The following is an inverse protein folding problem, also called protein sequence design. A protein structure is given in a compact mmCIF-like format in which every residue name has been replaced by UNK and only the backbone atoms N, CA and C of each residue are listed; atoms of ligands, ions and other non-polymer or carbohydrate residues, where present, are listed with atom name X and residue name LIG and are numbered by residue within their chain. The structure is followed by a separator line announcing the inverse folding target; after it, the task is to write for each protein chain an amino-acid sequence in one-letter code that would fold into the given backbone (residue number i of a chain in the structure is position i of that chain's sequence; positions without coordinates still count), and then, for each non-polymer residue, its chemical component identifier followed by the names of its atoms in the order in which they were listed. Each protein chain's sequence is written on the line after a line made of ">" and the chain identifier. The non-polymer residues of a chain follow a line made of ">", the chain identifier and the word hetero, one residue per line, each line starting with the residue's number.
data_IF_761867173986
#
_entry.id   IF_761867173986
#
_cell.length_a   1.000
_cell.length_b   1.000
_cell.length_c   1.000
_cell.angle_alpha   90.00
_cell.angle_beta   90.00
_cell.angle_gamma   90.00
#
_symmetry.space_group_name_H-M   'P 1'
#
loop_
_entity.id
_entity.type
_entity.pdbx_description
1 polymer ?
#
# COMPACT_ATOMS: atom_id res chain seq x y z
N UNK A 1 12.41 20.46 -8.03
CA UNK A 1 11.94 19.04 -7.69
C UNK A 1 10.84 19.31 -7.79
N UNK A 2 9.80 17.76 -8.62
CA UNK A 2 8.93 17.50 -8.95
C UNK A 2 8.05 17.45 -7.13
N UNK A 3 6.64 18.00 -7.30
CA UNK A 3 6.27 17.54 -6.50
C UNK A 3 5.12 16.62 -6.16
N UNK A 4 4.51 15.67 -5.72
CA UNK A 4 3.67 14.91 -5.94
C UNK A 4 2.31 15.07 -5.72
N UNK A 5 0.81 14.41 -6.59
CA UNK A 5 0.17 14.99 -6.33
C UNK A 5 -1.14 13.68 -5.98
N UNK A 6 -1.73 13.68 -4.95
CA UNK A 6 -2.75 12.61 -4.67
C UNK A 6 -4.73 12.80 -5.30
N UNK A 7 -4.70 11.99 -6.29
CA UNK A 7 -5.75 12.09 -7.51
C UNK A 7 -6.80 11.00 -7.09
N UNK A 8 -7.85 10.84 -7.76
CA UNK A 8 -8.56 10.14 -7.98
C UNK A 8 -8.49 8.87 -8.77
N UNK A 9 -8.82 8.08 -9.01
CA UNK A 9 -8.51 6.44 -9.64
C UNK A 9 -9.46 6.55 -10.71
N UNK A 10 -8.70 6.47 -12.20
CA UNK A 10 -9.71 6.77 -13.41
C UNK A 10 -9.47 4.92 -14.11
N UNK A 11 -10.83 4.75 -14.61
CA UNK A 11 -10.98 3.31 -15.06
C UNK A 11 -9.52 2.88 -16.24
N UNK A 12 -9.16 3.76 -16.67
CA UNK A 12 -7.96 3.94 -17.66
C UNK A 12 -6.60 3.73 -16.86
N UNK A 13 -6.74 4.14 -15.76
CA UNK A 13 -5.76 4.32 -14.70
C UNK A 13 -4.97 2.54 -14.50
N UNK A 14 -6.22 1.91 -14.51
CA UNK A 14 -5.98 -0.04 -14.11
C UNK A 14 -4.57 -0.46 -15.01
N UNK A 15 -4.94 -0.51 -16.27
CA UNK A 15 -3.88 -0.73 -17.20
C UNK A 15 -2.93 -0.52 -17.50
N UNK A 16 -2.42 0.95 -16.80
CA UNK A 16 -1.06 1.92 -16.80
C UNK A 16 -0.57 1.13 -15.89
N UNK A 17 -1.24 1.24 -14.30
CA UNK A 17 -0.72 0.33 -13.31
C UNK A 17 -0.04 -1.18 -13.65
N UNK A 18 -0.86 -1.94 -13.90
CA UNK A 18 -0.56 -3.54 -14.15
C UNK A 18 0.39 -3.69 -14.91
N UNK A 19 0.34 -2.87 -16.24
CA UNK A 19 2.07 -2.36 -16.79
C UNK A 19 3.13 -2.23 -15.83
N UNK A 20 3.08 -1.46 -15.00
CA UNK A 20 4.36 -1.02 -14.61
C UNK A 20 4.48 -1.26 -13.16
N UNK A 21 4.01 -1.98 -12.66
CA UNK A 21 3.97 -2.73 -11.13
C UNK A 21 5.17 -2.91 -10.98
N UNK A 22 5.96 -2.68 -9.57
CA UNK A 22 7.28 -2.81 -9.34
C UNK A 22 7.13 -4.58 -9.14
N UNK A 23 8.65 -5.02 -9.67
CA UNK A 23 9.10 -6.21 -9.61
C UNK A 23 8.49 -6.97 -8.07
N UNK A 24 8.92 -6.55 -6.92
CA UNK A 24 9.05 -6.81 -5.32
C UNK A 24 7.61 -6.88 -4.89
N UNK A 25 6.41 -5.49 -5.67
CA UNK A 25 5.44 -5.65 -5.30
C UNK A 25 4.44 -6.89 -6.53
N UNK A 26 4.72 -7.42 -7.25
CA UNK A 26 4.11 -8.35 -8.52
C UNK A 26 4.71 -9.86 -7.20
N UNK A 27 6.20 -9.84 -6.88
CA UNK A 27 6.54 -11.30 -5.79
C UNK A 27 5.46 -11.26 -4.67
N UNK A 28 5.67 -10.05 -4.34
CA UNK A 28 4.36 -9.95 -3.09
C UNK A 28 3.15 -10.54 -3.23
N UNK A 29 2.64 -10.02 -4.27
CA UNK A 29 1.05 -10.21 -4.55
C UNK A 29 0.90 -12.24 -5.26
N UNK A 30 1.96 -12.40 -5.93
CA UNK A 30 1.31 -12.99 -7.10
C UNK A 30 1.77 -14.52 -6.48
N UNK A 31 3.36 -14.51 -5.49
CA UNK A 31 3.77 -15.19 -5.23
C UNK A 31 3.46 -15.46 -3.64
N UNK A 32 3.50 -14.61 -2.99
CA UNK A 32 3.43 -14.16 -1.37
C UNK A 32 1.59 -14.41 -1.24
N UNK A 33 1.32 -13.74 -1.84
CA UNK A 33 -0.67 -13.95 -1.43
C UNK A 33 -1.22 -14.66 -2.12
N UNK A 34 -0.81 -15.20 -3.49
CA UNK A 34 -1.51 -16.28 -4.23
C UNK A 34 -2.28 -15.60 -4.90
N UNK A 35 -2.18 -14.68 -5.65
CA UNK A 35 -3.50 -13.78 -5.52
C UNK A 35 -3.35 -13.17 -7.20
N UNK A 36 -3.97 -12.84 -8.46
CA UNK A 36 -3.58 -12.12 -9.45
C UNK A 36 -3.60 -10.90 -8.92
N UNK A 37 -2.84 -10.34 -10.14
CA UNK A 37 -2.11 -8.40 -10.00
C UNK A 37 -3.30 -7.85 -10.25
N UNK A 38 -4.08 -7.89 -10.76
CA UNK A 38 -5.61 -7.46 -11.13
C UNK A 38 -6.57 -7.66 -10.58
N UNK A 39 -6.87 -8.70 -9.92
CA UNK A 39 -8.04 -9.08 -8.48
C UNK A 39 -6.95 -8.52 -7.46
N UNK A 40 -6.03 -8.39 -7.31
CA UNK A 40 -5.62 -7.53 -6.03
C UNK A 40 -5.55 -5.58 -6.37
N UNK A 41 -5.15 -5.47 -7.15
CA UNK A 41 -5.73 -4.06 -7.49
C UNK A 41 -6.99 -3.71 -7.54
N UNK A 42 -8.05 -4.61 -8.02
CA UNK A 42 -9.48 -4.56 -8.17
C UNK A 42 -10.51 -4.41 -7.17
N UNK A 43 -9.73 -5.29 -6.57
CA UNK A 43 -10.60 -5.94 -4.97
C UNK A 43 -10.29 -4.78 -4.01
N UNK A 44 -8.76 -4.36 -3.54
CA UNK A 44 -8.50 -3.34 -3.31
C UNK A 44 -9.23 -2.33 -3.42
N UNK A 45 -9.76 -1.48 -4.33
CA UNK A 45 -10.37 -0.55 -4.72
C UNK A 45 -11.56 -0.12 -4.81
N UNK A 46 -11.98 -1.66 -5.07
CA UNK A 46 -13.82 -1.77 -4.56
C UNK A 46 -13.80 -1.80 -2.97
N UNK A 47 -12.59 -2.26 -2.03
CA UNK A 47 -12.68 -2.51 -0.84
C UNK A 47 -12.50 -1.73 -0.08
N UNK A 48 -12.51 -0.23 -0.68
CA UNK A 48 -11.26 0.76 0.17
C UNK A 48 -12.27 2.00 0.22
N UNK A 49 -12.29 2.80 1.32
CA UNK A 49 -12.98 4.00 1.67
C UNK A 49 -12.31 5.08 0.97
N UNK A 50 -11.41 5.09 0.51
CA UNK A 50 -10.74 6.33 -0.57
C UNK A 50 -9.08 5.50 -1.28
N UNK A 51 -9.53 5.20 -1.92
CA UNK A 51 -8.73 4.29 -3.23
C UNK A 51 -8.25 5.31 -3.81
N UNK A 52 -7.13 6.22 -4.06
CA UNK A 52 -6.42 6.88 -4.61
C UNK A 52 -4.90 6.86 -5.61
N UNK A 53 -4.74 7.59 -6.36
CA UNK A 53 -3.18 7.09 -7.15
C UNK A 53 -2.57 8.28 -6.69
N UNK A 54 -1.00 8.34 -6.45
CA UNK A 54 0.41 9.11 -6.41
C UNK A 54 0.68 9.15 -7.64
N UNK A 55 0.80 10.81 -8.06
CA UNK A 55 1.64 10.78 -9.34
C UNK A 55 2.73 11.59 -9.49
N UNK A 56 3.45 11.45 -10.08
CA UNK A 56 4.64 12.76 -10.25
C UNK A 56 5.13 12.93 -11.14
N UNK A 57 5.39 13.88 -12.28
CA UNK A 57 5.85 14.63 -13.49
C UNK A 57 4.65 13.19 -14.23
N UNK A 58 3.21 13.59 -14.38
CA UNK A 58 2.87 12.74 -15.24
C UNK A 58 2.90 11.41 -15.31
N UNK A 59 3.83 10.80 -14.40
CA UNK A 59 3.50 9.08 -14.13
C UNK A 59 2.79 8.40 -12.81
N UNK A 60 2.08 7.46 -12.80
CA UNK A 60 1.81 7.14 -11.75
C UNK A 60 2.57 6.80 -10.95
N UNK A 61 3.11 6.81 -9.95
CA UNK A 61 3.99 5.98 -8.89
C UNK A 61 3.09 5.01 -7.84
N UNK A 62 2.07 5.41 -7.72
CA UNK A 62 1.54 3.99 -6.37
C UNK A 62 -0.11 4.36 -6.60
N UNK A 63 -0.60 3.75 -6.25
CA UNK A 63 -2.11 3.39 -6.26
C UNK A 63 -1.84 3.12 -4.27
N UNK A 64 -2.99 3.09 -3.76
CA UNK A 64 -2.97 3.21 -2.07
C UNK A 64 -4.46 3.27 -1.67
N UNK A 65 -4.88 2.63 -0.50
CA UNK A 65 -6.04 2.96 0.14
C UNK A 65 -6.31 1.90 1.63
N UNK A 66 -7.50 2.43 2.09
CA UNK A 66 -7.65 1.37 3.63
C UNK A 66 -9.22 1.09 3.24
N UNK A 67 -9.04 -0.12 2.94
CA UNK A 67 -9.68 -1.65 3.30
C UNK A 67 -10.72 -1.48 4.61
N UNK A 68 -12.09 -1.92 4.64
CA UNK A 68 -12.52 -1.83 6.20
C UNK A 68 -12.40 -3.55 6.21
N UNK A 69 -12.15 -3.78 7.48
CA UNK A 69 -11.80 -4.73 7.78
C UNK A 69 -13.16 -5.36 9.02
N UNK A 70 -13.98 -4.20 9.71
CA UNK A 70 -14.71 -4.75 10.16
C UNK A 70 -15.55 -3.34 10.31
N UNK A 71 -17.14 -3.43 9.84
CA UNK A 71 -18.06 -2.77 9.89
C UNK A 71 -18.62 -2.32 11.20
N UNK A 72 -18.19 -3.22 12.72
CA UNK A 72 -18.15 -2.14 13.90
C UNK A 72 -16.62 -1.95 14.29
N UNK A 73 -15.86 -2.48 13.84
CA UNK A 73 -14.08 -2.50 14.62
C UNK A 73 -13.84 -0.98 13.62
N UNK A 74 -12.79 -0.88 14.11
CA UNK A 74 -11.70 0.23 14.38
C UNK A 74 -10.49 -0.37 13.20
N UNK A 75 -10.52 -0.65 13.10
CA UNK A 75 -9.35 -1.52 12.27
C UNK A 75 -9.42 -1.63 10.28
N UNK A 76 -8.46 -0.43 10.22
CA UNK A 76 -8.00 -0.82 8.64
C UNK A 76 -6.91 -1.38 8.00
N UNK A 77 -7.32 -1.60 6.92
CA UNK A 77 -6.26 -2.70 6.54
C UNK A 77 -5.67 -1.56 5.29
N UNK A 78 -4.48 -0.55 5.48
CA UNK A 78 -3.91 -0.12 4.71
C UNK A 78 -2.99 -0.83 3.47
N UNK A 79 -3.43 -0.51 2.59
CA UNK A 79 -2.37 -1.15 1.41
C UNK A 79 -1.79 -0.63 0.20
N UNK A 80 -0.86 -0.63 -0.36
CA UNK A 80 -0.56 0.39 -1.25
C UNK A 80 0.68 -1.01 -3.03
N UNK A 81 0.43 -0.30 -4.03
CA UNK A 81 0.62 -1.41 -5.21
C UNK A 81 1.61 -0.27 -5.44
N UNK A 82 2.65 -0.26 -5.74
CA UNK A 82 3.91 0.80 -6.32
C UNK A 82 3.84 0.39 -7.73
N UNK A 83 4.23 1.41 -8.62
CA UNK A 83 5.27 1.27 -9.79
C UNK A 83 6.58 1.29 -10.15
N UNK A 84 7.45 1.49 -11.01
CA UNK A 84 8.58 0.94 -11.18
C UNK A 84 9.13 2.68 -11.12
N UNK A 85 8.62 3.79 -10.91
CA UNK A 85 8.98 5.18 -11.32
C UNK A 85 8.77 5.38 -10.17
N UNK A 86 8.18 4.88 -8.42
CA UNK A 86 8.41 5.02 -7.43
C UNK A 86 9.74 5.33 -6.91
N UNK A 87 10.46 4.60 -7.25
CA UNK A 87 12.30 5.08 -6.41
C UNK A 87 12.97 6.09 -7.52
N UNK A 88 12.23 6.53 -8.58
CA UNK A 88 12.91 8.06 -8.59
C UNK A 88 12.41 9.37 -8.16
N UNK A 89 11.04 8.74 -7.85
CA UNK A 89 10.07 9.89 -6.72
C UNK A 89 10.21 9.73 -5.56
N UNK A 90 11.00 8.79 -4.64
CA UNK A 90 11.09 8.16 -3.33
C UNK A 90 10.91 9.56 -2.11
N UNK A 91 11.18 10.13 -2.23
CA UNK A 91 11.25 11.21 -1.35
C UNK A 91 9.93 12.15 -1.59
N UNK A 92 9.25 12.73 -2.95
CA UNK A 92 8.22 13.08 -3.03
C UNK A 92 6.90 12.02 -3.01
N UNK A 93 7.10 10.82 -2.86
CA UNK A 93 6.23 10.13 -2.68
C UNK A 93 6.01 9.76 -1.24
N UNK A 94 6.98 9.75 -0.57
CA UNK A 94 6.64 9.27 0.96
C UNK A 94 6.17 10.35 1.92
N UNK A 95 6.84 11.97 1.28
CA UNK A 95 6.01 12.87 1.76
C UNK A 95 4.37 13.33 1.77
N UNK A 96 3.99 12.35 0.70
CA UNK A 96 2.45 12.39 0.32
C UNK A 96 1.76 11.84 1.30
N UNK A 97 2.53 10.18 1.49
CA UNK A 97 1.81 9.42 1.77
C UNK A 97 2.03 9.55 3.43
N UNK A 98 2.52 10.38 4.03
CA UNK A 98 2.43 10.98 5.49
C UNK A 98 1.24 11.23 5.84
N UNK A 99 0.57 12.42 5.54
CA UNK A 99 -1.04 13.04 5.97
C UNK A 99 -1.68 11.72 5.14
N UNK A 100 -1.49 11.20 4.52
CA UNK A 100 -1.93 9.73 4.11
C UNK A 100 -2.51 9.20 5.31
N UNK A 101 -1.99 8.79 5.66
CA UNK A 101 -1.42 7.56 6.43
C UNK A 101 -2.53 8.22 8.18
N UNK A 102 -2.34 9.71 8.53
CA UNK A 102 -3.41 10.49 9.26
C UNK A 102 -4.65 10.43 9.31
N UNK A 103 -4.37 10.46 7.64
CA UNK A 103 -6.26 10.58 7.57
C UNK A 103 -6.88 9.65 7.35
N UNK A 104 -6.56 8.23 7.31
CA UNK A 104 -6.52 6.61 7.92
C UNK A 104 -6.40 6.57 9.17
N UNK A 105 -5.89 6.97 10.01
CA UNK A 105 -5.69 6.97 11.37
C UNK A 105 -7.21 7.89 12.05
N UNK A 106 -7.61 8.91 11.26
CA UNK A 106 -8.69 9.67 11.58
C UNK A 106 -10.11 9.04 11.17
N UNK A 107 -10.31 7.73 10.28
CA UNK A 107 -11.03 6.78 9.77
C UNK A 107 -10.76 5.72 10.69
N UNK A 108 -10.08 4.88 11.09
CA UNK A 108 -9.57 4.10 11.64
C UNK A 108 -8.72 4.12 13.19
N UNK A 109 -9.70 3.34 14.15
CA UNK A 109 -7.92 3.29 15.16
C UNK A 109 -7.12 2.48 15.12
N UNK A 110 -6.80 1.62 14.44
CA UNK A 110 -5.92 0.57 14.05
C UNK A 110 -5.84 0.76 12.45
N UNK A 111 -4.72 0.75 12.18
CA UNK A 111 -4.15 0.11 11.00
C UNK A 111 -3.07 -0.96 11.38
N UNK A 112 -3.17 -2.62 10.16
CA UNK A 112 -2.95 -3.51 10.19
C UNK A 112 -3.15 -4.41 9.10
N UNK A 113 -1.38 -4.76 8.56
CA UNK A 113 -1.51 -5.49 7.04
C UNK A 113 -0.29 -6.32 7.83
N UNK A 114 0.24 -7.41 6.51
CA UNK A 114 1.18 -7.65 5.93
C UNK A 114 1.73 -7.14 4.77
N UNK A 115 3.48 -7.65 5.25
CA UNK A 115 4.29 -6.88 3.75
C UNK A 115 5.11 -8.26 4.12
N UNK A 116 5.54 -8.47 2.49
CA UNK A 116 6.61 -9.49 2.26
C UNK A 116 7.96 -9.01 2.74
N UNK A 117 8.61 -10.25 3.37
CA UNK A 117 9.75 -9.56 4.48
C UNK A 117 10.71 -9.59 3.18
N UNK A 118 10.59 -9.67 1.66
CA UNK A 118 11.51 -9.66 0.66
C UNK A 118 11.29 -8.44 -0.02
N UNK A 119 10.30 -7.61 0.32
CA UNK A 119 9.85 -6.29 -0.17
C UNK A 119 10.46 -5.30 0.54
N UNK A 120 11.89 -5.04 0.62
CA UNK A 120 12.85 -4.28 1.97
C UNK A 120 12.75 -2.80 1.47
N UNK A 121 12.05 -2.38 0.63
CA UNK A 121 11.68 -0.46 -0.39
C UNK A 121 10.43 -0.57 0.82
N UNK A 122 9.31 -1.44 0.70
CA UNK A 122 8.31 -1.26 1.41
C UNK A 122 8.36 -1.29 2.92
N UNK A 123 9.24 -1.88 3.88
CA UNK A 123 9.64 -1.95 5.17
C UNK A 123 10.03 -1.09 5.54
N UNK A 124 11.17 -0.32 4.19
CA UNK A 124 11.90 0.80 5.21
C UNK A 124 11.12 2.19 4.68
N UNK A 125 10.07 2.39 3.81
CA UNK A 125 8.95 3.14 3.78
C UNK A 125 7.83 2.88 4.95
N UNK A 126 7.41 2.14 5.05
CA UNK A 126 6.57 1.77 6.76
C UNK A 126 7.19 2.48 7.84
N UNK A 127 8.44 1.59 8.07
CA UNK A 127 9.27 2.33 8.95
C UNK A 127 9.27 3.62 9.48
N UNK A 128 9.38 4.12 8.24
CA UNK A 128 9.41 5.80 8.17
C UNK A 128 8.52 6.75 8.80
N UNK A 129 7.09 5.89 8.08
CA UNK A 129 5.75 6.58 8.30
C UNK A 129 5.23 6.18 9.42
N UNK A 130 6.05 5.70 10.33
CA UNK A 130 5.92 5.23 11.82
C UNK A 130 5.31 3.77 12.46
N UNK A 131 5.14 2.86 11.37
CA UNK A 131 5.03 1.62 12.14
C UNK A 131 5.71 1.10 12.91
N UNK A 132 4.73 0.26 13.73
CA UNK A 132 5.71 -0.60 14.43
C UNK A 132 5.66 -2.35 13.77
N UNK A 133 6.76 -3.08 13.75
CA UNK A 133 7.04 -4.40 13.17
C UNK A 133 6.77 -5.70 14.32
N UNK A 134 5.95 -6.68 14.17
CA UNK A 134 5.81 -7.70 14.42
C UNK A 134 6.94 -8.65 14.51
N UNK A 135 7.50 -10.23 14.98
CA UNK A 135 8.31 -11.03 14.69
C UNK A 135 7.38 -11.46 12.92
N UNK A 136 8.54 -11.97 12.38
CA UNK A 136 7.69 -12.44 10.53
C UNK A 136 7.19 -13.96 11.06
N UNK A 137 6.20 -14.57 9.77
CA UNK A 137 5.51 -15.60 10.28
C UNK A 137 5.09 -15.76 9.06
N UNK A 138 4.85 -16.93 8.72
CA UNK A 138 4.75 -17.70 7.77
C UNK A 138 3.03 -17.38 7.23
N UNK A 139 2.73 -16.71 5.69
CA UNK A 139 1.59 -16.55 5.37
C UNK A 139 1.38 -16.07 3.71
N UNK A 140 0.18 -16.68 3.43
CA UNK A 140 -0.30 -16.86 1.86
C UNK A 140 -0.16 -18.58 1.60
N UNK A 141 -0.43 -18.84 0.17
CA UNK A 141 0.19 -20.34 0.46
C UNK A 141 0.91 -21.02 0.25
N UNK A 142 1.84 -20.35 0.21
CA UNK A 142 4.01 -20.74 -0.30
C UNK A 142 4.19 -20.33 1.22
N UNK A 143 3.46 -20.10 2.25
CA UNK A 143 3.51 -19.66 3.90
C UNK A 143 5.36 -18.82 3.88
N UNK A 144 5.20 -18.11 3.06
CA UNK A 144 6.54 -17.54 2.68
C UNK A 144 6.30 -16.22 4.05
N UNK A 145 7.69 -15.96 4.98
CA UNK A 145 7.78 -14.83 5.81
C UNK A 145 7.10 -13.71 5.17
N UNK A 146 6.41 -13.20 6.25
CA UNK A 146 5.57 -11.76 5.96
C UNK A 146 5.66 -10.88 7.41
N UNK A 147 5.91 -10.16 7.70
CA UNK A 147 5.96 -9.09 8.46
C UNK A 147 4.45 -8.51 8.77
N UNK A 148 4.08 -8.54 10.07
CA UNK A 148 2.92 -7.53 10.66
C UNK A 148 3.41 -6.51 10.63
N UNK A 149 2.48 -5.23 10.73
CA UNK A 149 2.85 -3.94 10.86
C UNK A 149 0.96 -3.55 11.27
N UNK A 150 1.58 -2.57 12.25
CA UNK A 150 0.19 -1.66 13.07
C UNK A 150 0.98 -0.45 13.46
N UNK A 151 -0.36 0.62 13.08
CA UNK A 151 -0.20 1.79 13.82
C UNK A 151 -1.54 2.07 14.26
N UNK A 152 -1.35 2.40 15.73
CA UNK A 152 -2.35 3.12 16.18
C UNK A 152 -2.49 4.30 16.61
N UNK A 153 -3.83 4.86 16.31
CA UNK A 153 -4.29 6.04 16.70
C UNK A 153 -3.85 6.68 18.30
N UNK A 154 -3.02 8.17 17.93
CA UNK A 154 -2.77 8.67 19.31
C UNK A 154 -4.17 8.82 20.13
N UNK A 155 -4.33 9.04 21.22
CA UNK A 155 -5.05 9.44 22.14
C UNK A 155 -4.97 11.02 22.60
#
# INVERSE_FOLDING_TARGET
>A
MAAADVLPIEPEDIAVILRDVRQADIDEIVEGLGVSLESELVDGIAGSLNARKIVVDDQIVAVFGDAVHSLLGSVGVPWLISTVHVEHHARAFLKVCKPEVQGMLTRHRHLFNYVDARNTAAIRWLKWLGFDFGEAVPYGPRRLPFYPFTLDREE
#
